data_IF_077724503026
#
_entry.id   IF_077724503026
#
_cell.length_a   1.000
_cell.length_b   1.000
_cell.length_c   1.000
_cell.angle_alpha   90.00
_cell.angle_beta   90.00
_cell.angle_gamma   90.00
#
_symmetry.space_group_name_H-M   'P 1'
#
loop_
_entity.id
_entity.type
_entity.pdbx_description
1 polymer ?
#
# COMPACT_ATOMS: atom_id res chain seq x y z
N UNK A 1 50.59 22.92 -44.06
CA UNK A 1 48.67 22.54 -44.86
C UNK A 1 48.08 22.57 -43.48
N UNK A 2 46.63 22.88 -43.52
CA UNK A 2 45.55 23.15 -42.66
C UNK A 2 45.18 21.89 -41.41
N UNK A 3 45.28 22.54 -40.33
CA UNK A 3 44.02 22.73 -39.18
C UNK A 3 43.16 21.16 -39.06
N UNK A 4 43.32 20.80 -37.87
CA UNK A 4 42.25 21.31 -36.88
C UNK A 4 42.43 20.42 -35.87
N UNK A 5 42.75 20.64 -34.52
CA UNK A 5 42.08 19.95 -33.18
C UNK A 5 41.04 19.36 -33.07
N UNK A 6 40.45 18.34 -32.83
CA UNK A 6 38.92 18.09 -31.95
C UNK A 6 38.98 17.35 -30.94
N UNK A 7 38.74 17.80 -29.96
CA UNK A 7 38.82 17.79 -28.27
C UNK A 7 37.20 16.78 -28.31
N UNK A 8 36.14 16.81 -27.01
CA UNK A 8 35.36 16.48 -27.08
C UNK A 8 34.48 14.72 -27.10
N UNK A 9 34.24 14.29 -26.72
CA UNK A 9 33.71 14.56 -25.00
C UNK A 9 33.23 13.49 -24.40
N UNK A 10 33.39 13.27 -22.59
CA UNK A 10 32.59 12.43 -22.17
C UNK A 10 30.85 12.45 -22.62
N UNK A 11 30.74 10.78 -23.06
CA UNK A 11 29.20 10.26 -22.94
C UNK A 11 29.63 9.64 -21.77
N UNK A 12 29.08 10.93 -20.93
CA UNK A 12 28.28 10.08 -19.30
C UNK A 12 26.98 9.46 -19.71
N UNK A 13 26.70 8.17 -19.81
CA UNK A 13 25.79 7.72 -19.96
C UNK A 13 24.59 7.98 -18.68
N UNK A 14 23.98 9.08 -19.16
CA UNK A 14 22.32 9.38 -18.28
C UNK A 14 21.43 8.04 -18.85
N UNK A 15 21.37 7.03 -17.73
CA UNK A 15 20.07 5.62 -17.89
C UNK A 15 19.17 7.10 -17.65
N UNK A 16 18.59 7.47 -18.54
CA UNK A 16 17.19 7.95 -18.15
C UNK A 16 16.75 6.63 -18.16
N UNK A 17 16.15 6.32 -16.93
CA UNK A 17 14.74 5.29 -16.77
C UNK A 17 13.78 6.15 -17.20
N UNK A 18 12.99 5.35 -18.29
CA UNK A 18 11.57 5.82 -19.03
C UNK A 18 10.98 6.15 -17.28
N UNK A 19 10.97 7.60 -17.01
CA UNK A 19 9.47 7.75 -16.14
C UNK A 19 8.41 7.67 -17.18
N UNK A 20 7.91 6.44 -16.90
CA UNK A 20 6.67 5.91 -18.06
C UNK A 20 5.59 6.71 -17.33
N UNK A 21 5.72 8.09 -18.06
CA UNK A 21 4.55 9.08 -18.03
C UNK A 21 3.09 9.14 -18.17
N UNK A 22 2.70 7.21 -17.28
CA UNK A 22 1.58 6.99 -17.34
C UNK A 22 1.19 7.28 -15.57
N UNK A 23 -0.08 7.36 -15.36
CA UNK A 23 -0.53 7.92 -13.92
C UNK A 23 -0.41 6.26 -13.63
N UNK A 24 -0.54 5.22 -12.61
CA UNK A 24 -1.08 4.28 -12.07
C UNK A 24 -2.73 4.38 -11.72
N UNK A 25 -3.26 3.18 -12.78
CA UNK A 25 -4.39 3.47 -12.61
C UNK A 25 -4.98 1.49 -12.07
N UNK A 26 -4.73 0.97 -10.67
CA UNK A 26 -5.17 0.06 -10.51
C UNK A 26 -6.79 -0.23 -10.52
N UNK A 27 -6.90 -1.56 -10.39
CA UNK A 27 -8.23 -2.01 -10.24
C UNK A 27 -8.67 -1.67 -9.00
N UNK A 28 -9.80 -0.33 -8.43
CA UNK A 28 -10.11 -0.86 -7.11
C UNK A 28 -10.83 -1.46 -6.56
N UNK A 29 -10.37 -2.00 -5.07
CA UNK A 29 -11.23 -2.55 -4.33
C UNK A 29 -12.39 -1.50 -3.59
N UNK A 30 -14.15 -1.95 -3.14
CA UNK A 30 -14.94 -1.63 -2.74
C UNK A 30 -14.56 -1.44 -1.33
N UNK A 31 -15.36 -0.09 -0.81
CA UNK A 31 -15.34 0.18 1.00
C UNK A 31 -16.98 -0.82 0.86
N UNK A 32 -16.96 -1.33 2.21
CA UNK A 32 -18.07 -1.91 3.03
C UNK A 32 -18.18 -3.24 2.86
N UNK A 33 -17.38 -3.64 1.88
CA UNK A 33 -17.81 -5.24 1.15
C UNK A 33 -16.20 -6.54 2.46
N UNK A 34 -17.29 -7.39 2.16
CA UNK A 34 -16.26 -8.49 3.34
C UNK A 34 -15.60 -9.01 2.32
N UNK A 35 -14.29 -9.15 2.27
CA UNK A 35 -13.32 -9.48 1.64
C UNK A 35 -12.90 -10.58 2.03
N UNK A 36 -12.45 -11.90 1.71
CA UNK A 36 -12.32 -13.33 2.68
C UNK A 36 -11.26 -13.83 1.66
N UNK A 37 -10.54 -14.45 2.35
CA UNK A 37 -9.28 -15.01 1.90
C UNK A 37 -9.99 -16.93 1.72
N UNK A 38 -10.07 -17.51 0.30
CA UNK A 38 -10.97 -18.38 0.00
C UNK A 38 -9.51 -19.92 -0.06
N UNK A 39 -8.55 -19.52 -0.40
CA UNK A 39 -7.54 -20.27 -0.44
C UNK A 39 -6.70 -20.92 1.12
N UNK A 40 -6.67 -19.74 2.10
CA UNK A 40 -6.54 -20.23 3.59
C UNK A 40 -7.28 -19.97 4.54
N UNK A 41 -7.15 -21.56 5.34
CA UNK A 41 -8.04 -21.10 6.72
C UNK A 41 -7.27 -21.09 8.06
N UNK A 42 -7.94 -20.76 9.07
CA UNK A 42 -7.71 -20.63 10.11
C UNK A 42 -7.67 -22.35 10.98
N UNK A 43 -6.98 -22.56 11.73
CA UNK A 43 -6.94 -23.85 12.72
C UNK A 43 -8.34 -24.35 13.14
N UNK A 44 -9.13 -23.54 13.01
CA UNK A 44 -10.88 -24.06 13.11
C UNK A 44 -11.30 -24.01 11.73
N UNK A 45 -10.83 -23.75 10.67
CA UNK A 45 -11.65 -24.24 9.41
C UNK A 45 -11.97 -22.86 8.81
N UNK A 46 -12.50 -21.66 9.23
CA UNK A 46 -12.69 -20.28 8.71
C UNK A 46 -11.78 -19.91 8.31
N UNK A 47 -12.23 -18.87 7.37
CA UNK A 47 -11.78 -18.19 6.30
C UNK A 47 -11.62 -16.71 7.28
N UNK A 48 -10.10 -16.04 6.73
CA UNK A 48 -9.66 -14.49 7.66
C UNK A 48 -10.69 -13.98 6.65
N UNK A 49 -11.38 -12.91 7.31
CA UNK A 49 -12.25 -11.78 6.60
C UNK A 49 -11.87 -10.33 7.54
N UNK A 50 -12.00 -9.20 6.35
CA UNK A 50 -11.53 -7.94 6.36
C UNK A 50 -12.57 -7.33 5.67
N UNK A 51 -13.38 -6.15 6.52
CA UNK A 51 -14.09 -4.92 5.99
C UNK A 51 -13.85 -3.92 5.69
N UNK A 52 -13.17 -2.86 4.96
CA UNK A 52 -12.73 -1.79 4.76
C UNK A 52 -13.84 -0.61 4.74
N UNK A 53 -13.70 -0.09 5.91
CA UNK A 53 -14.97 1.27 5.63
C UNK A 53 -14.54 2.95 4.63
N UNK A 54 -12.89 3.21 5.34
CA UNK A 54 -12.71 4.11 4.57
C UNK A 54 -10.92 3.82 4.68
N UNK A 55 -10.55 4.76 3.99
CA UNK A 55 -9.10 5.02 4.40
C UNK A 55 -8.73 6.87 4.15
N UNK A 56 -8.36 7.41 5.04
CA UNK A 56 -8.40 8.21 4.95
C UNK A 56 -6.89 9.36 5.63
N UNK A 57 -6.15 10.15 5.42
CA UNK A 57 -5.10 11.01 6.04
C UNK A 57 -5.49 11.69 7.49
N UNK A 58 -4.75 10.83 8.36
CA UNK A 58 -4.96 12.03 9.58
C UNK A 58 -3.69 12.61 10.18
N UNK A 59 -3.41 14.06 9.86
CA UNK A 59 -1.97 14.81 10.32
C UNK A 59 -0.63 13.85 9.66
N UNK A 60 -0.35 12.88 10.37
CA UNK A 60 1.27 12.27 10.56
C UNK A 60 0.60 11.11 9.56
N UNK A 61 -0.20 9.95 9.59
CA UNK A 61 -0.70 8.78 9.47
C UNK A 61 -1.77 8.83 8.34
N UNK A 62 -1.80 7.41 7.83
CA UNK A 62 -2.73 6.91 6.99
C UNK A 62 -3.77 6.61 7.99
N UNK A 63 -5.39 6.26 8.17
CA UNK A 63 -6.39 5.94 8.79
C UNK A 63 -6.87 4.33 8.32
N UNK A 64 -7.22 3.78 8.60
CA UNK A 64 -8.11 2.68 7.89
C UNK A 64 -8.85 1.99 9.05
N UNK A 65 -10.39 2.52 8.58
CA UNK A 65 -11.35 2.22 9.09
C UNK A 65 -11.47 0.86 8.72
N UNK A 66 -11.93 0.15 10.15
CA UNK A 66 -12.07 -1.47 9.93
C UNK A 66 -13.54 -1.42 10.18
N UNK A 67 -15.01 -2.30 9.55
CA UNK A 67 -15.80 -2.63 10.42
C UNK A 67 -15.97 -3.96 11.04
N UNK A 68 -14.63 -4.41 11.47
CA UNK A 68 -14.09 -5.74 11.85
C UNK A 68 -13.60 -5.96 13.39
N UNK A 69 -13.94 -6.54 14.18
CA UNK A 69 -13.66 -6.84 15.69
C UNK A 69 -12.22 -6.61 16.11
N UNK A 70 -11.76 -5.42 16.99
CA UNK A 70 -11.01 -5.29 17.03
C UNK A 70 -9.88 -6.57 17.18
N UNK A 71 -10.41 -7.55 17.97
CA UNK A 71 -9.77 -9.12 17.82
C UNK A 71 -9.55 -9.46 17.41
N UNK A 72 -10.47 -9.39 15.94
CA UNK A 72 -9.98 -9.97 15.39
C UNK A 72 -9.05 -9.19 14.14
N UNK A 73 -8.84 -8.43 14.12
CA UNK A 73 -7.78 -7.03 14.18
C UNK A 73 -6.60 -7.62 13.96
N UNK A 74 -6.46 -7.83 15.50
CA UNK A 74 -5.20 -7.94 16.33
C UNK A 74 -4.76 -9.27 15.60
N UNK A 75 -5.60 -10.08 15.56
CA UNK A 75 -4.93 -11.58 14.95
C UNK A 75 -4.60 -11.23 13.17
N UNK A 76 -5.31 -10.96 12.99
CA UNK A 76 -5.54 -10.87 11.32
C UNK A 76 -3.89 -9.36 11.27
N UNK A 77 -3.40 -8.99 12.16
CA UNK A 77 -2.73 -8.17 11.82
C UNK A 77 -1.27 -8.81 12.12
N UNK A 78 -0.99 -9.92 12.87
CA UNK A 78 -0.23 -10.95 14.05
C UNK A 78 0.15 -11.64 12.39
N UNK A 79 -0.63 -12.04 11.66
CA UNK A 79 -0.72 -13.40 11.11
C UNK A 79 -1.09 -12.91 9.41
N UNK A 80 -1.60 -12.12 9.32
CA UNK A 80 -2.42 -12.00 7.63
C UNK A 80 -1.77 -10.73 7.23
N UNK A 81 -2.01 -9.71 7.71
CA UNK A 81 -2.58 -8.26 6.98
C UNK A 81 -1.08 -7.49 6.73
N UNK A 82 -0.99 -7.49 5.25
CA UNK A 82 0.12 -6.20 4.89
C UNK A 82 -0.79 -5.35 4.50
N UNK A 83 0.86 -4.13 4.59
CA UNK A 83 0.10 -2.67 3.81
C UNK A 83 1.19 -2.40 2.84
N UNK A 84 1.18 -1.89 1.55
CA UNK A 84 1.99 -0.79 1.48
C UNK A 84 0.99 -0.13 0.57
N UNK A 85 2.01 1.12 0.56
CA UNK A 85 1.79 2.48 -0.62
C UNK A 85 2.11 2.83 -1.70
N UNK A 86 1.10 3.26 -2.90
CA UNK A 86 1.37 3.88 -3.64
C UNK A 86 0.78 5.23 -4.14
N UNK A 87 2.04 5.99 -4.71
CA UNK A 87 1.92 7.13 -5.71
C UNK A 87 1.19 7.37 -7.03
N UNK A 88 0.55 7.81 -7.25
CA UNK A 88 0.47 8.45 -8.67
C UNK A 88 0.60 7.82 -9.85
N UNK A 89 1.97 7.35 -9.87
CA UNK A 89 2.76 7.28 -10.58
C UNK A 89 3.00 5.63 -10.26
N UNK A 90 2.58 5.25 -9.49
CA UNK A 90 2.48 3.38 -8.68
C UNK A 90 3.55 3.20 -8.41
N UNK A 91 4.68 4.00 -7.92
CA UNK A 91 6.28 3.88 -7.08
C UNK A 91 5.19 3.37 -5.70
N UNK A 92 5.86 2.65 -4.79
CA UNK A 92 5.21 1.98 -3.28
C UNK A 92 6.70 2.27 -2.82
N UNK A 93 6.12 1.34 -1.52
CA UNK A 93 6.72 1.24 -0.55
C UNK A 93 6.08 0.39 0.76
N UNK A 94 6.95 -0.53 1.42
CA UNK A 94 6.07 -1.52 2.15
C UNK A 94 6.78 -1.11 3.67
N UNK A 95 7.56 -0.10 3.17
CA UNK A 95 8.17 0.79 4.70
C UNK A 95 7.23 1.52 5.72
N UNK A 96 5.57 0.08 5.63
CA UNK A 96 4.86 0.37 6.55
C UNK A 96 4.76 0.51 7.92
N UNK A 97 4.79 0.85 8.94
CA UNK A 97 4.79 0.89 10.43
C UNK A 97 3.64 1.24 10.72
N UNK A 98 2.80 0.27 11.35
CA UNK A 98 1.11 -0.40 11.53
C UNK A 98 0.92 0.13 13.33
N UNK A 99 0.10 0.33 13.72
CA UNK A 99 -0.78 0.50 15.04
C UNK A 99 -1.91 0.07 14.68
N UNK A 100 -2.55 -0.85 15.47
CA UNK A 100 -3.87 -1.01 15.76
C UNK A 100 -4.26 -0.21 16.71
N UNK A 101 -6.17 -0.01 17.07
CA UNK A 101 -6.74 0.59 18.29
C UNK A 101 -8.18 0.03 17.99
N UNK A 102 -8.68 -0.16 19.10
CA UNK A 102 -9.87 0.36 19.32
C UNK A 102 -10.86 0.85 19.70
N UNK A 103 -11.35 1.70 18.11
CA UNK A 103 -12.24 2.17 18.81
C UNK A 103 -14.21 1.89 17.90
N UNK A 104 -15.06 1.94 19.22
CA UNK A 104 -16.20 1.34 19.30
C UNK A 104 -16.30 -0.15 18.89
N UNK A 105 -15.03 -0.78 19.73
CA UNK A 105 -15.18 -2.44 19.50
C UNK A 105 -14.92 -3.05 17.75
N UNK A 106 -14.61 -1.80 17.10
CA UNK A 106 -13.73 -2.15 16.14
C UNK A 106 -12.30 -1.86 15.85
N UNK A 107 -11.43 -2.75 14.91
CA UNK A 107 -10.60 -2.28 14.65
C UNK A 107 -10.09 -0.95 14.14
N UNK A 108 -9.31 -0.08 14.25
CA UNK A 108 -8.59 0.96 13.43
C UNK A 108 -7.23 1.28 13.13
N UNK A 109 -6.76 0.89 12.02
CA UNK A 109 -5.30 0.59 11.87
C UNK A 109 -4.52 2.01 11.46
N UNK A 110 -3.57 2.71 11.86
CA UNK A 110 -2.63 3.88 11.94
C UNK A 110 -1.52 3.75 11.11
N UNK A 111 -1.41 4.11 9.52
CA UNK A 111 -0.28 3.52 8.91
C UNK A 111 0.86 4.72 8.81
N UNK A 112 1.96 5.01 9.57
CA UNK A 112 3.15 5.33 9.70
C UNK A 112 4.12 5.23 7.98
N UNK A 113 3.89 5.93 7.15
CA UNK A 113 5.17 5.95 5.72
C UNK A 113 6.26 6.80 6.40
N UNK A 114 7.44 6.11 6.27
CA UNK A 114 8.88 6.70 6.43
C UNK A 114 9.41 7.30 5.37
N UNK A 115 9.40 6.60 3.84
CA UNK A 115 10.21 6.99 2.76
C UNK A 115 9.52 7.44 2.00
N UNK A 116 8.00 7.89 2.19
CA UNK A 116 7.60 8.52 0.99
C UNK A 116 6.64 9.96 1.61
N UNK A 117 6.29 10.92 0.75
CA UNK A 117 5.55 11.99 1.74
C UNK A 117 3.99 11.27 1.59
N UNK A 118 3.22 11.96 2.69
CA UNK A 118 1.92 11.35 2.90
C UNK A 118 0.70 11.72 1.80
N UNK A 119 1.15 13.25 1.41
CA UNK A 119 0.60 14.31 -0.11
C UNK A 119 0.41 13.12 -1.12
N UNK A 120 1.58 12.59 -1.36
CA UNK A 120 1.87 11.47 -2.87
C UNK A 120 1.36 10.42 -2.40
N UNK A 121 1.03 10.09 -0.91
CA UNK A 121 -0.33 8.90 -1.46
C UNK A 121 -1.35 8.72 -1.77
N UNK A 122 -1.82 7.74 -2.96
CA UNK A 122 -3.09 7.89 -3.26
C UNK A 122 -3.41 6.65 -3.09
N UNK A 123 -2.95 5.85 -3.22
CA UNK A 123 -3.51 3.97 -2.72
C UNK A 123 -3.18 3.59 -1.60
N UNK A 124 -3.57 3.04 -0.79
CA UNK A 124 -2.98 1.77 -0.30
C UNK A 124 -3.43 0.07 -0.72
N UNK A 125 -2.57 -0.40 -0.95
CA UNK A 125 -2.54 -2.10 -0.95
C UNK A 125 -2.73 -2.84 0.53
N UNK A 126 -4.25 -3.45 0.46
CA UNK A 126 -3.90 -4.52 1.59
C UNK A 126 -3.99 -5.60 1.25
N UNK A 127 -2.97 -6.49 1.85
CA UNK A 127 -3.54 -8.02 1.24
C UNK A 127 -3.31 -8.68 2.70
N UNK A 128 -3.93 -9.67 2.37
CA UNK A 128 -4.29 -11.18 3.53
C UNK A 128 -3.28 -11.80 3.68
N UNK A 129 -2.10 -11.73 3.01
CA UNK A 129 -1.00 -12.73 3.38
C UNK A 129 0.47 -11.87 2.69
N UNK A 130 1.52 -11.78 3.34
CA UNK A 130 2.84 -11.59 3.28
C UNK A 130 3.41 -11.39 1.72
N UNK A 131 2.43 -13.06 1.41
CA UNK A 131 3.48 -13.13 0.06
C UNK A 131 2.25 -14.07 -1.09
N UNK A 132 1.11 -13.09 -1.22
CA UNK A 132 -0.13 -13.65 -2.10
C UNK A 132 -0.84 -12.85 -3.41
N UNK A 133 -1.05 -13.13 -3.76
CA UNK A 133 -1.19 -12.57 -5.52
C UNK A 133 -3.00 -11.75 -5.33
N UNK A 134 -3.69 -11.91 -3.92
CA UNK A 134 -5.02 -11.29 -3.84
C UNK A 134 -4.80 -10.18 -3.10
N UNK A 135 -3.99 -9.19 -3.57
CA UNK A 135 -3.79 -7.40 -2.73
C UNK A 135 -4.99 -6.51 -2.86
N UNK A 136 -5.67 -6.32 -2.22
CA UNK A 136 -6.99 -5.12 -2.06
C UNK A 136 -6.35 -3.57 -2.54
N UNK A 137 -6.27 -3.11 -3.42
CA UNK A 137 -5.66 -1.87 -3.65
C UNK A 137 -7.17 -0.60 -3.43
N UNK A 138 -7.33 0.28 -2.26
CA UNK A 138 -7.76 1.02 -1.87
C UNK A 138 -7.67 2.57 -2.18
N UNK A 139 -8.11 3.31 -2.72
CA UNK A 139 -7.90 5.37 -2.61
C UNK A 139 -7.71 5.20 -1.54
N UNK A 140 -7.00 6.25 -1.26
CA UNK A 140 -6.70 6.84 -0.38
C UNK A 140 -7.77 8.54 -0.26
N UNK A 141 -8.42 8.58 0.60
CA UNK A 141 -9.28 10.35 0.56
C UNK A 141 -8.45 11.45 1.03
#
# INVERSE_FOLDING_TARGET
MKKTVLLLGIILIFTITLLGCGKFDPKLAEYNIMYRDTSNKESDGSYPTIVIKSIKKDKKDIVVNTSSPYEQMIYAMDNFITFRAYDDKGNYTDKVSVKLKEIDEQGVFYLSISDMNLEAIKYIEIGPYKNNDNNLIFKVD
#
